data_IF_603214067512
#
_entry.id   IF_603214067512
#
_cell.length_a   1.000
_cell.length_b   1.000
_cell.length_c   1.000
_cell.angle_alpha   90.00
_cell.angle_beta   90.00
_cell.angle_gamma   90.00
#
_symmetry.space_group_name_H-M   'P 1'
#
loop_
_entity.id
_entity.type
_entity.pdbx_description
1 polymer ?
#
# COMPACT_ATOMS: atom_id res chain seq x y z
N UNK A 1 5.18 -18.99 4.81
CA UNK A 1 5.23 -18.96 3.38
C UNK A 1 6.75 -18.27 2.91
N UNK A 2 7.41 -17.81 3.57
CA UNK A 2 8.86 -17.43 2.98
C UNK A 2 8.57 -16.02 1.81
N UNK A 3 7.71 -14.74 1.94
CA UNK A 3 7.30 -14.22 1.19
C UNK A 3 6.80 -12.82 2.72
N UNK A 4 6.99 -11.72 2.31
CA UNK A 4 5.89 -10.40 3.13
C UNK A 4 5.17 -9.70 1.47
N UNK A 5 3.69 -9.87 2.15
CA UNK A 5 3.01 -9.05 1.43
C UNK A 5 2.65 -7.99 1.81
N UNK A 6 2.48 -6.66 0.81
CA UNK A 6 2.23 -5.64 1.07
C UNK A 6 1.56 -4.72 0.37
N UNK A 7 0.74 -3.92 0.65
CA UNK A 7 -0.43 -2.87 -0.30
C UNK A 7 0.24 -1.28 -0.83
N UNK A 8 0.39 -0.62 -1.55
CA UNK A 8 0.92 -0.04 -2.23
C UNK A 8 0.31 1.22 -3.00
N UNK A 9 0.40 2.23 -3.35
CA UNK A 9 -0.21 3.20 -4.50
C UNK A 9 0.32 3.02 -6.16
N UNK A 10 -0.64 2.75 -6.69
CA UNK A 10 -0.47 3.26 -8.75
C UNK A 10 -1.12 3.34 -8.51
N UNK A 11 -1.33 4.07 -10.44
CA UNK A 11 -2.08 4.59 -11.07
C UNK A 11 -3.16 3.74 -11.69
N UNK A 12 -2.85 2.41 -11.71
CA UNK A 12 -3.46 1.34 -12.34
C UNK A 12 -4.84 0.56 -12.01
N UNK A 13 -6.07 0.51 -12.72
CA UNK A 13 -7.02 -0.10 -11.92
C UNK A 13 -6.51 -1.93 -11.73
N UNK A 14 -5.50 -1.91 -10.59
CA UNK A 14 -5.41 -3.44 -10.74
C UNK A 14 -4.87 -3.32 -9.45
N UNK A 15 -4.25 -4.52 -8.60
CA UNK A 15 -4.23 -4.63 -7.55
C UNK A 15 -3.06 -3.94 -7.00
N UNK A 16 -2.90 -2.92 -5.80
CA UNK A 16 -1.87 -2.79 -5.00
C UNK A 16 -0.82 -3.85 -4.17
N UNK A 17 -1.79 -5.08 -4.18
CA UNK A 17 -1.15 -6.01 -3.35
C UNK A 17 0.51 -6.79 -3.88
N UNK A 18 1.12 -6.47 -3.64
CA UNK A 18 2.41 -7.05 -4.12
C UNK A 18 3.70 -8.12 -2.98
N UNK A 19 4.76 -8.86 -3.74
CA UNK A 19 5.60 -9.75 -2.52
C UNK A 19 6.53 -8.65 -2.75
N UNK A 20 7.56 -8.77 -1.38
CA UNK A 20 8.75 -8.55 -1.32
C UNK A 20 9.69 -9.77 -0.51
N UNK A 21 10.64 -9.76 -0.68
CA UNK A 21 11.45 -10.39 0.26
C UNK A 21 11.19 -9.92 1.92
N UNK A 22 11.19 -10.80 2.56
CA UNK A 22 10.96 -10.57 4.31
C UNK A 22 11.75 -9.21 4.67
N UNK A 23 11.31 -8.49 4.61
CA UNK A 23 11.96 -6.82 6.01
C UNK A 23 13.21 -6.33 4.86
N UNK A 24 12.92 -6.74 3.37
CA UNK A 24 13.62 -5.79 2.94
C UNK A 24 12.35 -5.29 1.90
N UNK A 25 11.22 -4.58 1.86
CA UNK A 25 10.90 -3.45 0.94
C UNK A 25 11.64 -2.58 0.95
N UNK A 26 11.80 -2.08 -0.58
CA UNK A 26 12.84 -1.14 -1.11
C UNK A 26 11.98 0.50 -0.59
N UNK A 27 12.43 1.12 -0.37
CA UNK A 27 12.09 2.52 0.12
C UNK A 27 11.78 2.64 1.80
N UNK A 28 11.91 1.18 2.78
CA UNK A 28 11.47 1.52 4.12
C UNK A 28 12.89 0.78 4.64
N UNK A 29 12.94 1.42 5.72
CA UNK A 29 13.90 0.91 6.52
C UNK A 29 12.94 -0.19 8.20
N UNK A 30 13.13 -1.61 8.04
CA UNK A 30 12.59 -2.65 8.91
C UNK A 30 13.43 -2.43 10.03
N UNK A 31 12.48 -2.47 11.43
CA UNK A 31 12.67 -2.01 12.55
C UNK A 31 12.08 -3.17 13.62
N UNK A 32 11.68 -4.05 13.18
CA UNK A 32 11.03 -5.24 13.92
C UNK A 32 9.85 -6.24 13.27
N UNK A 33 9.85 -7.52 13.44
CA UNK A 33 8.94 -8.67 13.66
C UNK A 33 7.90 -8.27 14.93
N UNK A 34 6.58 -8.36 14.28
CA UNK A 34 5.67 -8.63 15.54
C UNK A 34 4.64 -9.97 15.03
N UNK A 35 4.71 -11.16 16.12
CA UNK A 35 4.26 -12.17 15.96
C UNK A 35 2.55 -12.05 16.12
N UNK A 36 1.78 -11.80 15.41
CA UNK A 36 -0.06 -11.99 15.22
C UNK A 36 -0.64 -13.00 15.74
N UNK A 37 0.06 -14.28 15.29
CA UNK A 37 -0.41 -15.17 15.49
C UNK A 37 0.00 -16.56 14.32
N UNK A 38 -0.90 -17.87 14.41
CA UNK A 38 -0.51 -18.57 13.54
C UNK A 38 -1.77 -19.20 12.75
N UNK A 39 -1.63 -20.03 11.54
CA UNK A 39 -2.62 -20.74 10.61
C UNK A 39 -1.97 -22.15 10.21
N UNK A 40 -2.99 -22.85 9.94
CA UNK A 40 -2.72 -24.31 9.28
C UNK A 40 -3.21 -24.62 7.59
N UNK A 41 -3.13 -22.87 7.23
CA UNK A 41 -3.21 -23.27 5.83
C UNK A 41 -2.17 -23.89 5.07
N UNK A 42 -2.27 -24.29 4.32
CA UNK A 42 -0.64 -24.83 3.09
C UNK A 42 -0.35 -23.30 2.38
N UNK A 43 0.73 -23.86 1.97
CA UNK A 43 1.39 -22.38 1.10
C UNK A 43 0.73 -22.01 -0.03
N UNK A 44 -0.30 -22.94 -0.79
CA UNK A 44 -1.49 -22.68 -1.80
C UNK A 44 -2.52 -22.22 -1.43
N UNK A 45 -2.90 -22.66 -0.56
CA UNK A 45 -4.36 -22.17 0.39
C UNK A 45 -4.15 -20.81 0.95
N UNK A 46 -2.79 -20.19 1.50
CA UNK A 46 -2.07 -19.25 1.61
C UNK A 46 -2.77 -17.95 0.91
N UNK A 47 -1.25 -18.45 -0.13
CA UNK A 47 -1.74 -17.48 -1.64
C UNK A 47 -3.14 -17.44 -2.22
N UNK A 48 -3.81 -18.29 -2.07
CA UNK A 48 -4.96 -17.95 -2.77
C UNK A 48 -6.06 -17.19 -2.16
N UNK A 49 -6.10 -17.38 -0.62
CA UNK A 49 -6.45 -16.48 0.45
C UNK A 49 -5.78 -14.71 0.48
N UNK A 50 -4.41 -14.81 -0.30
CA UNK A 50 -4.07 -13.55 -0.53
C UNK A 50 -4.34 -12.73 -1.37
N UNK A 51 -4.51 -13.62 -2.70
CA UNK A 51 -5.15 -13.25 -3.93
C UNK A 51 -6.57 -12.71 -4.19
N UNK A 52 -7.47 -13.99 -3.36
CA UNK A 52 -8.71 -12.76 -2.95
C UNK A 52 -8.99 -11.93 -1.94
N UNK A 53 -8.11 -11.52 -1.74
CA UNK A 53 -7.84 -10.37 -0.51
C UNK A 53 -7.60 -9.21 -1.82
N UNK A 54 -6.71 -9.66 -2.28
CA UNK A 54 -5.94 -8.55 -3.14
C UNK A 54 -7.34 -8.21 -4.43
N UNK A 55 -8.01 -8.74 -4.63
CA UNK A 55 -9.51 -8.12 -5.16
C UNK A 55 -10.29 -6.92 -5.13
N UNK A 56 -9.88 -6.90 -3.49
CA UNK A 56 -10.32 -5.35 -2.67
C UNK A 56 -9.45 -4.20 -2.48
N UNK A 57 -8.02 -4.67 -2.88
CA UNK A 57 -7.19 -3.40 -2.52
C UNK A 57 -6.09 -3.58 -4.24
N UNK A 58 -7.03 -2.07 -4.44
CA UNK A 58 -6.59 -1.87 -6.06
C UNK A 58 -5.57 -0.76 -5.75
N UNK A 59 -4.41 -0.38 -6.73
CA UNK A 59 -3.31 0.48 -6.24
C UNK A 59 -4.02 2.11 -6.56
N UNK A 60 -4.94 2.25 -7.37
CA UNK A 60 -5.68 3.36 -7.36
C UNK A 60 -7.05 3.98 -6.22
N UNK A 61 -6.97 3.07 -5.64
CA UNK A 61 -7.73 3.13 -4.48
C UNK A 61 -6.92 3.40 -2.73
N UNK A 62 -5.60 3.46 -2.92
CA UNK A 62 -4.94 3.53 -1.91
C UNK A 62 -5.37 5.56 -1.38
N UNK A 63 -5.32 4.92 0.02
CA UNK A 63 -5.02 6.53 0.74
C UNK A 63 -4.75 6.39 1.93
N UNK A 64 -4.12 7.35 2.09
CA UNK A 64 -2.60 7.50 3.34
C UNK A 64 -2.96 7.02 4.80
N UNK A 65 -4.24 7.67 4.96
CA UNK A 65 -5.20 7.52 6.24
C UNK A 65 -6.53 6.52 6.09
N UNK A 66 -6.88 6.77 5.08
CA UNK A 66 -8.27 5.88 4.74
C UNK A 66 -8.07 4.50 4.20
N UNK A 67 -6.99 4.40 3.75
CA UNK A 67 -6.82 2.79 2.79
C UNK A 67 -5.63 2.38 2.52
N UNK A 68 -4.77 1.88 3.25
CA UNK A 68 -3.39 2.10 3.65
C UNK A 68 -2.59 0.87 3.57
N UNK A 69 -1.34 0.61 3.98
CA UNK A 69 -1.08 -0.72 3.93
C UNK A 69 -1.01 -1.75 5.69
N UNK A 70 -0.86 -0.62 6.47
CA UNK A 70 -2.07 -1.11 7.72
C UNK A 70 -3.49 -1.49 7.50
N UNK A 71 -4.49 -0.79 6.76
CA UNK A 71 -5.27 -1.63 6.61
C UNK A 71 -5.56 -3.07 6.34
N UNK A 72 -4.90 -3.12 4.73
CA UNK A 72 -4.66 -4.24 4.44
C UNK A 72 -4.39 -5.25 5.28
N UNK A 73 -2.95 -5.09 6.35
CA UNK A 73 -2.59 -5.83 7.19
C UNK A 73 -3.59 -6.21 8.15
N UNK A 74 -4.01 -5.81 8.60
CA UNK A 74 -5.44 -5.68 9.80
C UNK A 74 -6.17 -6.54 9.21
N UNK A 75 -7.07 -6.18 7.85
CA UNK A 75 -7.95 -7.49 7.26
C UNK A 75 -7.66 -8.27 7.17
N UNK A 76 -5.73 -9.00 6.74
CA UNK A 76 -5.22 -10.28 6.51
C UNK A 76 -5.36 -10.81 8.02
N UNK A 77 -4.68 -10.02 9.03
CA UNK A 77 -4.86 -10.55 10.64
C UNK A 77 -5.73 -10.98 10.95
N UNK A 78 -6.76 -10.85 11.22
CA UNK A 78 -8.04 -10.44 11.48
C UNK A 78 -8.62 -11.37 10.37
N UNK A 79 -8.59 -12.15 9.36
CA UNK A 79 -9.45 -12.78 8.75
C UNK A 79 -8.38 -14.22 8.47
N UNK A 80 -7.10 -14.17 9.31
CA UNK A 80 -6.20 -15.21 9.15
C UNK A 80 -6.52 -15.90 10.82
N UNK A 81 -6.26 -14.95 12.03
CA UNK A 81 -6.12 -15.36 13.05
C UNK A 81 -6.97 -15.06 14.17
N UNK A 82 -8.39 -14.42 13.60
CA UNK A 82 -9.41 -13.71 14.67
C UNK A 82 -8.58 -12.60 15.44
N UNK A 83 -7.43 -11.82 14.97
CA UNK A 83 -6.85 -10.76 15.95
C UNK A 83 -6.37 -9.52 15.20
N UNK A 84 -7.07 -8.21 15.47
CA UNK A 84 -6.15 -7.02 15.26
C UNK A 84 -4.93 -7.25 14.93
N UNK A 85 -4.66 -5.98 14.16
CA UNK A 85 -2.99 -5.45 15.06
C UNK A 85 -2.69 -4.61 15.87
N UNK A 86 -1.62 -4.54 16.60
CA UNK A 86 -1.51 -3.42 17.70
C UNK A 86 -1.59 -2.44 16.99
N UNK A 87 -2.72 -1.70 18.35
CA UNK A 87 -3.48 -0.55 18.05
C UNK A 87 -2.52 0.69 18.03
N UNK A 88 -0.95 0.40 18.57
CA UNK A 88 0.07 1.63 17.99
C UNK A 88 0.59 1.42 16.68
N UNK A 89 0.46 0.61 15.38
CA UNK A 89 0.76 0.64 14.31
C UNK A 89 -0.49 1.68 14.04
N UNK A 90 -1.69 1.90 14.06
CA UNK A 90 -2.63 3.01 13.78
C UNK A 90 -2.64 3.79 14.22
N UNK A 91 -2.17 4.44 14.97
CA UNK A 91 -1.75 5.55 15.55
C UNK A 91 -0.87 6.53 14.88
N UNK A 92 0.33 5.96 13.92
CA UNK A 92 0.88 6.97 13.28
C UNK A 92 0.27 7.18 11.84
N UNK A 93 -0.56 6.16 11.76
CA UNK A 93 -1.77 6.79 10.14
C UNK A 93 -2.49 7.84 10.96
N UNK A 94 -2.79 7.45 11.84
CA UNK A 94 -3.93 8.33 12.82
C UNK A 94 -3.25 10.09 12.99
N UNK A 95 -2.29 10.31 13.13
CA UNK A 95 -1.34 10.80 14.13
C UNK A 95 -1.24 12.06 12.76
N UNK A 96 -0.86 11.12 11.48
CA UNK A 96 -0.51 12.03 10.39
C UNK A 96 -1.88 13.03 9.55
N UNK A 97 -3.00 12.20 9.45
CA UNK A 97 -4.24 12.69 9.69
C UNK A 97 -4.26 13.82 10.50
N UNK A 98 -4.70 13.67 11.86
CA UNK A 98 -4.99 14.47 12.63
C UNK A 98 -3.78 16.05 12.66
N UNK A 99 -2.71 15.82 11.89
CA UNK A 99 -1.73 17.04 11.46
C UNK A 99 -1.57 17.06 9.79
N UNK A 100 -2.32 17.86 9.14
CA UNK A 100 -2.21 18.13 8.08
C UNK A 100 -0.99 19.38 7.62
N UNK A 101 -0.38 19.45 8.78
CA UNK A 101 0.72 20.35 8.88
C UNK A 101 2.34 19.77 9.07
N UNK A 102 2.05 18.31 9.43
CA UNK A 102 3.08 17.70 9.43
C UNK A 102 3.72 17.04 8.35
N UNK A 103 2.94 16.54 7.24
CA UNK A 103 3.23 15.91 6.67
C UNK A 103 3.85 17.35 5.15
N UNK A 104 4.94 16.56 4.77
CA UNK A 104 5.41 17.41 3.58
C UNK A 104 4.36 17.83 2.86
N UNK A 105 4.67 19.14 1.10
CA UNK A 105 3.46 18.87 0.95
C UNK A 105 3.83 17.71 -0.32
N UNK A 106 4.78 16.91 -0.50
CA UNK A 106 5.18 15.37 -1.16
C UNK A 106 3.66 14.69 -1.43
N UNK A 107 3.29 14.63 0.27
CA UNK A 107 2.02 13.35 0.77
C UNK A 107 0.84 14.13 0.22
N UNK A 108 0.76 15.62 0.04
CA UNK A 108 -0.70 15.85 -0.10
C UNK A 108 -0.92 15.30 -1.70
N UNK A 109 -1.04 14.20 -1.98
CA UNK A 109 -1.13 13.12 -3.76
C UNK A 109 -2.63 13.23 -3.11
N UNK A 110 -3.21 14.34 -3.20
CA UNK A 110 -4.74 14.01 -3.98
C UNK A 110 -4.69 13.32 -5.31
N UNK A 111 -4.78 12.43 -5.80
CA UNK A 111 -4.50 11.82 -7.11
C UNK A 111 -3.66 12.72 -8.07
N UNK A 112 -2.66 12.49 -8.49
CA UNK A 112 -2.24 13.60 -9.64
C UNK A 112 -2.71 13.33 -10.40
N UNK A 113 -3.43 14.39 -10.80
CA UNK A 113 -4.46 14.62 -11.66
C UNK A 113 -2.96 15.28 -13.24
N UNK A 114 -2.70 14.12 -13.86
CA UNK A 114 -1.64 14.04 -15.34
C UNK A 114 -2.44 15.47 -16.04
N UNK A 115 -1.13 16.84 -16.04
CA UNK A 115 -1.43 17.33 -16.71
C UNK A 115 -0.62 16.56 -18.33
N UNK A 116 -1.32 16.43 -19.49
CA UNK A 116 -1.11 16.12 -20.70
C UNK A 116 -0.05 17.57 -21.12
N UNK A 117 1.20 17.03 -21.53
CA UNK A 117 1.75 17.93 -22.15
C UNK A 117 2.02 17.45 -23.45
N UNK A 118 0.65 17.90 -24.27
CA UNK A 118 1.12 17.79 -25.94
C UNK A 118 0.99 19.28 -26.28
N UNK A 119 2.60 20.12 -26.61
CA UNK A 119 2.42 20.72 -27.58
C UNK A 119 3.69 20.51 -28.73
N UNK A 120 3.76 20.04 -29.57
CA UNK A 120 3.13 20.94 -30.78
C UNK A 120 4.35 22.25 -30.86
N UNK A 121 5.78 21.60 -31.43
CA UNK A 121 6.68 22.96 -32.13
C UNK A 121 6.43 22.35 -33.80
N UNK A 122 5.55 23.29 -34.10
CA UNK A 122 5.36 23.47 -36.00
C UNK A 122 6.45 24.10 -36.66
N UNK A 123 6.96 23.57 -37.52
CA UNK A 123 7.61 24.04 -38.82
C UNK A 123 7.89 25.24 -38.79
N UNK A 124 8.63 26.22 -39.01
CA UNK A 124 8.89 27.39 -40.01
C UNK A 124 10.18 27.90 -40.00
N UNK A 125 10.98 27.85 -41.02
CA UNK A 125 12.33 28.56 -41.11
C UNK A 125 12.40 30.05 -41.68
N UNK A 126 13.34 30.17 -42.04
CA UNK A 126 14.31 31.66 -42.40
C UNK A 126 15.90 31.39 -41.88
N UNK A 127 17.05 31.62 -42.40
CA UNK A 127 17.24 31.79 -43.82
C UNK A 127 18.39 30.94 -44.26
#
# INVERSE_FOLDING_TARGET
YGVEYAFGAHDYPTSGVFEVEPKSCPGFLFRRSISLGTTDMSSSGFRQFIEHMAGSYYGDSYHLIAKNCNHFTNDVCTRLTGRCIPGWVNRLARIGSFCNCLLPESIQVTAVRHIPEYQELSDQGIS
#
